data_IF_730721931893
#
_entry.id   IF_730721931893
#
_cell.length_a   1.000
_cell.length_b   1.000
_cell.length_c   1.000
_cell.angle_alpha   90.00
_cell.angle_beta   90.00
_cell.angle_gamma   90.00
#
_symmetry.space_group_name_H-M   'P 1'
#
loop_
_entity.id
_entity.type
_entity.pdbx_description
1 polymer ?
#
# COMPACT_ATOMS: atom_id res chain seq x y z
N UNK A 1 5.84 -0.93 5.57
CA UNK A 1 5.31 -0.21 4.30
C UNK A 1 4.24 -1.27 4.19
N UNK A 2 2.83 -0.34 3.03
CA UNK A 2 1.63 -0.65 2.50
C UNK A 2 2.04 -0.57 1.19
N UNK A 3 0.95 -1.04 0.02
CA UNK A 3 0.98 -1.05 -1.23
C UNK A 3 -0.26 -1.73 -1.32
N UNK A 4 -0.61 -1.69 -2.85
CA UNK A 4 -2.14 -2.64 -3.20
C UNK A 4 -2.40 -3.98 -2.56
N UNK A 5 -3.39 -4.28 -1.76
CA UNK A 5 -3.45 -5.83 -1.48
C UNK A 5 -3.23 -6.98 -2.05
N UNK A 6 -3.64 -8.09 -2.15
CA UNK A 6 -3.64 -9.45 -2.50
C UNK A 6 -5.16 -9.62 -2.72
N UNK A 7 -6.28 -9.26 -1.95
CA UNK A 7 -7.45 -8.84 -1.63
C UNK A 7 -7.89 -7.90 -2.39
N UNK A 8 -7.52 -7.07 -3.01
CA UNK A 8 -7.98 -6.10 -3.66
C UNK A 8 -7.50 -6.20 -5.10
N UNK A 9 -6.46 -6.84 -5.47
CA UNK A 9 -6.32 -7.44 -6.96
C UNK A 9 -7.51 -8.68 -7.19
N UNK A 10 -7.40 -9.11 -6.51
CA UNK A 10 -8.72 -9.98 -6.48
C UNK A 10 -10.11 -9.79 -6.44
N UNK A 11 -10.48 -8.79 -5.84
CA UNK A 11 -11.45 -8.20 -5.58
C UNK A 11 -12.04 -7.46 -7.65
N UNK A 12 -10.41 -6.96 -7.94
CA UNK A 12 -10.70 -6.63 -9.35
C UNK A 12 -10.38 -7.51 -10.37
N UNK A 13 -10.08 -8.77 -10.35
CA UNK A 13 -9.75 -9.86 -10.64
C UNK A 13 -8.43 -10.38 -11.63
N UNK A 14 -7.90 -9.26 -11.51
CA UNK A 14 -6.66 -9.22 -12.24
C UNK A 14 -5.26 -9.97 -11.67
N UNK A 15 -5.65 -10.40 -10.42
CA UNK A 15 -4.73 -11.28 -10.18
C UNK A 15 -3.67 -12.73 -11.06
N UNK A 16 -4.49 -13.26 -12.04
CA UNK A 16 -3.47 -13.85 -13.12
C UNK A 16 -3.23 -13.00 -14.15
N UNK A 17 -3.52 -12.05 -14.45
CA UNK A 17 -2.95 -10.63 -15.16
C UNK A 17 -1.62 -9.92 -15.13
N UNK A 18 -1.48 -9.48 -13.87
CA UNK A 18 -0.55 -9.00 -13.28
C UNK A 18 0.41 -9.87 -13.35
N UNK A 19 1.69 -9.29 -13.87
CA UNK A 19 3.05 -10.15 -13.84
C UNK A 19 3.70 -11.03 -12.40
N UNK A 20 3.07 -10.19 -11.37
CA UNK A 20 3.25 -10.40 -9.84
C UNK A 20 2.32 -9.63 -8.89
N UNK A 21 2.19 -10.12 -7.92
CA UNK A 21 1.29 -9.63 -6.67
C UNK A 21 2.33 -8.80 -6.17
N UNK A 22 2.15 -7.16 -5.79
CA UNK A 22 2.55 -6.57 -5.05
C UNK A 22 2.84 -6.70 -3.53
N UNK A 23 1.92 -7.08 -2.87
CA UNK A 23 1.96 -7.64 -1.64
C UNK A 23 3.28 -8.90 -1.05
N UNK A 24 3.17 -9.75 -2.16
CA UNK A 24 4.38 -11.23 -2.14
C UNK A 24 5.45 -10.66 -2.40
N UNK A 25 5.44 -9.84 -3.20
CA UNK A 25 7.24 -9.32 -3.80
C UNK A 25 7.46 -8.78 -2.40
N UNK A 26 7.17 -7.41 -2.32
CA UNK A 26 6.94 -7.14 -1.08
C UNK A 26 7.92 -7.81 -0.19
N UNK A 27 6.91 -8.23 0.38
CA UNK A 27 7.06 -9.66 1.56
C UNK A 27 8.42 -10.39 1.33
N UNK A 28 8.56 -11.00 -0.16
CA UNK A 28 9.92 -11.54 -0.75
C UNK A 28 10.91 -11.20 -0.51
N UNK A 29 10.84 -9.56 -0.86
CA UNK A 29 11.83 -8.69 -0.29
C UNK A 29 12.34 -8.31 1.12
N UNK A 30 11.53 -8.70 2.44
CA UNK A 30 12.02 -9.03 3.47
C UNK A 30 11.01 -7.41 3.85
N UNK A 31 10.22 -6.77 3.07
CA UNK A 31 9.52 -5.62 3.80
C UNK A 31 8.15 -6.08 5.16
N UNK A 32 8.83 -5.33 6.09
CA UNK A 32 7.31 -5.34 6.94
C UNK A 32 6.14 -5.23 6.21
N UNK A 33 5.59 -5.37 5.51
CA UNK A 33 4.14 -5.07 4.65
C UNK A 33 3.04 -5.23 5.78
N UNK A 34 1.88 -4.18 5.83
CA UNK A 34 1.04 -3.98 6.79
C UNK A 34 -0.07 -3.51 5.76
N UNK A 35 -1.13 -3.65 5.93
CA UNK A 35 -2.60 -3.76 5.68
C UNK A 35 -3.67 -3.44 6.45
N UNK A 36 -4.81 -2.21 5.99
CA UNK A 36 -5.75 -2.11 6.78
C UNK A 36 -6.94 -2.87 5.84
N UNK A 37 -8.50 -2.81 6.52
CA UNK A 37 -9.49 -3.50 5.31
C UNK A 37 -9.20 -3.15 4.07
N UNK A 38 -9.56 -4.11 2.88
CA UNK A 38 -9.46 -3.73 1.29
C UNK A 38 -10.47 -2.31 1.23
N UNK A 39 -10.44 -1.45 0.12
CA UNK A 39 -11.12 -0.56 -0.08
C UNK A 39 -10.62 0.84 1.10
N UNK A 40 -10.19 0.48 1.99
CA UNK A 40 -9.64 1.25 3.21
C UNK A 40 -8.94 2.76 2.66
N UNK A 41 -8.94 3.44 3.52
CA UNK A 41 -7.96 4.18 3.76
C UNK A 41 -6.53 4.15 4.67
N UNK A 42 -5.92 3.32 4.25
CA UNK A 42 -4.57 3.25 4.84
C UNK A 42 -2.92 3.43 4.27
N UNK A 43 -2.19 4.25 5.27
CA UNK A 43 -1.20 4.47 4.90
C UNK A 43 0.24 3.97 6.19
N UNK A 44 1.39 3.64 5.94
CA UNK A 44 2.52 3.33 6.79
C UNK A 44 3.22 4.08 6.56
N UNK A 45 3.82 4.99 7.24
CA UNK A 45 5.16 5.89 7.72
C UNK A 45 5.97 5.28 8.41
N UNK A 46 7.63 5.35 7.67
CA UNK A 46 9.07 4.44 8.29
C UNK A 46 9.96 5.21 7.91
N UNK A 47 10.03 6.33 8.88
CA UNK A 47 10.83 7.54 8.87
C UNK A 47 10.44 8.60 7.83
N UNK A 48 11.60 8.63 6.57
CA UNK A 48 11.26 8.99 5.02
C UNK A 48 10.64 8.61 4.06
N UNK A 49 9.91 6.90 4.80
CA UNK A 49 9.50 6.40 3.34
C UNK A 49 7.44 6.65 3.71
N UNK A 50 7.14 6.79 3.01
CA UNK A 50 5.18 7.21 3.23
C UNK A 50 4.93 6.77 2.14
N UNK A 51 4.17 5.34 2.45
CA UNK A 51 3.42 4.54 1.14
C UNK A 51 1.39 4.31 2.08
N UNK A 52 1.35 4.13 0.87
CA UNK A 52 -0.42 4.18 1.22
C UNK A 52 -0.85 3.04 -0.21
N UNK A 53 -1.86 2.50 0.99
CA UNK A 53 -2.26 0.89 0.19
C UNK A 53 -3.17 1.19 -1.04
N UNK A 54 -3.92 1.96 -1.18
CA UNK A 54 -5.03 2.14 -2.66
C UNK A 54 -5.37 3.45 -2.93
N UNK A 55 -6.05 3.82 -4.22
CA UNK A 55 -6.12 5.47 -4.37
C UNK A 55 -6.92 6.27 -3.38
N UNK A 56 -7.62 5.27 -2.39
CA UNK A 56 -8.74 5.92 -1.29
C UNK A 56 -7.51 6.44 -0.11
N UNK A 57 -6.35 5.79 -0.07
CA UNK A 57 -5.42 6.51 0.91
C UNK A 57 -4.18 7.28 0.34
N UNK A 58 -4.56 8.09 -0.75
CA UNK A 58 -4.26 8.93 -1.44
C UNK A 58 -3.94 11.03 -0.43
N UNK A 59 -5.07 11.61 -0.19
CA UNK A 59 -5.10 12.18 0.93
C UNK A 59 -4.73 11.95 1.93
N UNK A 60 -4.41 10.73 2.76
CA UNK A 60 -4.05 10.39 3.82
C UNK A 60 -2.26 10.84 3.80
N UNK A 61 -2.12 10.02 2.58
CA UNK A 61 -0.21 10.19 2.22
C UNK A 61 0.50 11.19 1.82
N UNK A 62 -0.42 12.51 1.15
CA UNK A 62 -0.43 13.33 0.94
C UNK A 62 -0.35 14.20 2.05
N UNK A 63 -1.52 14.33 3.07
CA UNK A 63 -1.34 14.79 4.38
C UNK A 63 0.04 14.92 4.78
N UNK A 64 0.39 13.26 5.07
CA UNK A 64 1.37 13.14 5.82
C UNK A 64 2.89 13.71 4.99
N UNK A 65 2.49 13.54 3.64
CA UNK A 65 4.17 14.21 3.25
C UNK A 65 4.30 15.77 3.67
N UNK A 66 2.79 16.10 3.61
CA UNK A 66 3.50 17.92 3.90
C UNK A 66 3.94 18.13 5.91
N UNK A 67 2.74 17.15 6.29
CA UNK A 67 3.73 17.25 7.73
C UNK A 67 4.67 16.76 7.66
N UNK A 68 5.74 15.29 7.78
CA UNK A 68 6.87 15.45 7.09
C UNK A 68 8.14 16.55 7.08
N UNK A 69 7.78 17.29 6.17
CA UNK A 69 8.20 18.75 5.50
C UNK A 69 7.74 19.84 6.26
N UNK A 70 7.79 20.01 7.16
CA UNK A 70 7.10 21.19 8.27
C UNK A 70 8.30 20.91 9.42
#
# INVERSE_FOLDING_TARGET
MTGFTNGEEADVELTDIVPFLVEDELIALGANYQKGPNWGSFIVEDGTLITGQNPGSSEAVAKALVAALR
#
